data_IF_572060257441
#
_entry.id   IF_572060257441
#
_cell.length_a   1.000
_cell.length_b   1.000
_cell.length_c   1.000
_cell.angle_alpha   90.00
_cell.angle_beta   90.00
_cell.angle_gamma   90.00
#
_symmetry.space_group_name_H-M   'P 1'
#
loop_
_entity.id
_entity.type
_entity.pdbx_description
1 polymer ?
#
# COMPACT_ATOMS: atom_id res chain seq x y z
N UNK A 1 -27.66 -1.42 -13.80
CA UNK A 1 -28.36 -2.29 -13.06
C UNK A 1 -28.00 -3.85 -12.68
N UNK A 2 -26.83 -4.16 -13.48
CA UNK A 2 -25.77 -4.80 -13.11
C UNK A 2 -25.02 -4.29 -11.33
N UNK A 3 -24.53 -3.81 -11.50
CA UNK A 3 -24.35 -2.67 -10.26
C UNK A 3 -24.54 -2.92 -8.81
N UNK A 4 -25.85 -2.57 -8.94
CA UNK A 4 -27.00 -2.87 -7.81
C UNK A 4 -27.13 -4.44 -7.22
N UNK A 5 -27.74 -5.17 -8.55
CA UNK A 5 -27.63 -6.87 -8.17
C UNK A 5 -26.33 -7.33 -7.39
N UNK A 6 -25.09 -6.45 -7.95
CA UNK A 6 -23.72 -7.10 -7.37
C UNK A 6 -24.06 -6.87 -6.08
N UNK A 7 -24.00 -5.73 -5.01
CA UNK A 7 -24.08 -4.88 -4.14
C UNK A 7 -25.48 -5.60 -2.95
N UNK A 8 -26.34 -6.22 -3.70
CA UNK A 8 -27.55 -7.25 -3.53
C UNK A 8 -27.35 -8.35 -3.14
N UNK A 9 -26.59 -8.75 -3.74
CA UNK A 9 -26.11 -10.31 -3.43
C UNK A 9 -24.67 -10.06 -2.36
N UNK A 10 -23.81 -8.97 -2.10
CA UNK A 10 -22.99 -9.18 -1.19
C UNK A 10 -23.97 -8.98 -0.18
N UNK A 11 -24.86 -8.08 0.01
CA UNK A 11 -25.50 -7.67 1.40
C UNK A 11 -26.34 -9.30 1.58
N UNK A 12 -26.37 -10.22 0.83
CA UNK A 12 -27.37 -11.21 1.08
C UNK A 12 -26.07 -12.40 1.47
N UNK A 13 -25.41 -11.99 1.53
CA UNK A 13 -24.02 -13.59 2.32
C UNK A 13 -23.63 -12.71 3.49
N UNK A 14 -24.09 -13.35 4.81
CA UNK A 14 -23.73 -13.16 5.71
C UNK A 14 -22.54 -12.68 6.38
N UNK A 15 -21.82 -13.90 5.78
CA UNK A 15 -19.97 -14.03 6.32
C UNK A 15 -19.30 -12.57 5.48
N UNK A 16 -20.18 -12.21 4.44
CA UNK A 16 -19.15 -11.38 3.90
C UNK A 16 -19.86 -9.94 3.93
N UNK A 17 -21.27 -9.85 4.59
CA UNK A 17 -21.57 -8.94 5.38
C UNK A 17 -21.16 -8.21 6.79
N UNK A 18 -20.67 -9.46 7.51
CA UNK A 18 -20.04 -8.98 8.82
C UNK A 18 -18.33 -8.93 8.80
N UNK A 19 -18.08 -9.32 7.40
CA UNK A 19 -16.76 -8.90 7.31
C UNK A 19 -16.41 -7.85 7.15
N UNK A 20 -17.36 -6.83 6.29
CA UNK A 20 -17.87 -5.80 5.53
C UNK A 20 -18.22 -4.71 6.81
N UNK A 21 -19.07 -4.84 8.12
CA UNK A 21 -19.50 -3.96 8.95
C UNK A 21 -18.05 -4.36 9.89
N UNK A 22 -17.24 -5.48 10.33
CA UNK A 22 -16.58 -5.12 11.13
C UNK A 22 -15.17 -4.20 10.73
N UNK A 23 -14.67 -4.39 9.23
CA UNK A 23 -13.92 -3.71 8.30
C UNK A 23 -14.52 -1.59 9.04
N UNK A 24 -15.77 -1.55 8.62
CA UNK A 24 -16.17 0.01 8.70
C UNK A 24 -15.93 0.12 10.37
N UNK A 25 -16.53 -0.65 11.35
CA UNK A 25 -16.57 -0.11 13.03
C UNK A 25 -14.80 -0.03 12.79
N UNK A 26 -13.91 -0.73 12.45
CA UNK A 26 -12.52 -0.52 12.60
C UNK A 26 -12.00 0.60 11.58
N UNK A 27 -12.40 1.07 10.89
CA UNK A 27 -12.35 2.17 10.26
C UNK A 27 -12.92 3.44 10.97
N UNK A 28 -13.87 3.53 11.41
CA UNK A 28 -14.59 4.37 12.47
C UNK A 28 -13.73 4.99 13.38
N UNK A 29 -13.50 3.60 14.08
CA UNK A 29 -12.39 3.89 15.54
C UNK A 29 -11.22 4.33 15.06
N UNK A 30 -10.82 4.00 14.39
CA UNK A 30 -9.47 4.61 13.56
C UNK A 30 -9.53 6.39 13.33
N UNK A 31 -10.76 6.60 13.06
CA UNK A 31 -11.25 7.63 12.20
C UNK A 31 -11.02 8.64 13.58
N UNK A 32 -12.09 8.34 14.51
CA UNK A 32 -12.19 8.73 16.16
C UNK A 32 -10.93 9.54 16.40
N UNK A 33 -10.44 8.27 16.78
CA UNK A 33 -8.90 8.29 17.63
C UNK A 33 -7.92 9.51 16.94
N UNK A 34 -8.24 9.21 15.32
CA UNK A 34 -7.15 10.76 14.49
C UNK A 34 -7.57 12.21 15.04
N UNK A 35 -8.98 12.46 15.85
CA UNK A 35 -9.13 13.42 16.35
C UNK A 35 -8.91 13.67 17.67
N UNK A 36 -8.80 13.14 18.53
CA UNK A 36 -8.28 13.07 20.30
C UNK A 36 -6.74 13.86 20.04
N UNK A 37 -6.57 14.77 20.23
CA UNK A 37 -5.82 15.55 20.23
C UNK A 37 -4.99 15.41 21.57
N UNK A 38 -3.64 14.99 21.63
CA UNK A 38 -2.48 14.95 23.03
C UNK A 38 -3.04 16.05 24.11
N UNK A 39 -3.15 15.47 25.39
CA UNK A 39 -2.98 15.98 26.46
C UNK A 39 -2.14 17.46 26.78
N UNK A 40 -2.63 18.47 26.23
CA UNK A 40 -1.91 19.87 27.01
C UNK A 40 -1.48 20.65 25.76
N UNK A 41 -2.22 19.73 24.44
CA UNK A 41 -2.22 21.21 23.41
C UNK A 41 -3.41 21.45 23.34
N UNK A 42 -3.86 23.25 22.79
CA UNK A 42 -4.50 23.43 22.33
C UNK A 42 -4.71 23.46 20.68
N UNK A 43 -6.69 22.90 20.54
CA UNK A 43 -6.63 22.43 19.45
C UNK A 43 -6.90 24.01 18.19
N UNK A 44 -7.13 24.92 18.87
CA UNK A 44 -7.10 26.77 18.13
C UNK A 44 -5.87 26.56 17.36
N UNK A 45 -4.75 26.44 18.15
CA UNK A 45 -3.47 26.74 17.92
C UNK A 45 -2.92 25.87 16.59
N UNK A 46 -3.49 24.36 16.73
CA UNK A 46 -3.38 23.76 15.40
C UNK A 46 -4.03 24.14 14.02
N UNK A 47 -5.58 24.92 14.08
CA UNK A 47 -5.78 25.31 13.15
C UNK A 47 -4.95 26.23 11.96
N UNK A 48 -4.36 26.91 12.95
CA UNK A 48 -3.52 27.87 12.29
C UNK A 48 -2.06 27.47 11.53
N UNK A 49 -1.53 25.97 12.19
CA UNK A 49 -0.77 25.51 11.74
C UNK A 49 -1.07 24.54 10.57
N UNK A 50 -2.50 24.12 10.54
CA UNK A 50 -2.60 23.46 9.07
C UNK A 50 -2.62 24.21 7.81
N UNK A 51 -2.87 25.67 7.60
CA UNK A 51 -2.31 25.97 6.50
C UNK A 51 -1.39 26.63 6.55
N UNK A 52 -0.14 26.62 7.57
CA UNK A 52 1.37 26.53 6.71
C UNK A 52 1.84 25.05 6.67
N UNK A 53 1.46 23.81 7.30
CA UNK A 53 1.89 22.73 6.52
C UNK A 53 1.63 22.24 5.31
N UNK A 54 1.30 23.05 4.36
CA UNK A 54 0.36 22.31 3.07
C UNK A 54 1.36 21.80 1.94
N UNK A 55 2.82 22.19 2.45
CA UNK A 55 3.98 22.07 1.32
C UNK A 55 5.08 21.14 2.43
N UNK A 56 5.52 20.33 1.85
CA UNK A 56 6.59 19.76 1.90
C UNK A 56 6.71 18.09 2.45
N UNK A 57 7.80 17.47 3.46
CA UNK A 57 7.78 16.44 3.15
C UNK A 57 6.69 15.94 4.16
N UNK A 58 6.72 17.02 5.78
CA UNK A 58 5.47 16.97 6.89
C UNK A 58 4.03 17.31 5.58
N UNK A 59 3.20 17.30 5.16
CA UNK A 59 2.15 16.82 4.10
C UNK A 59 1.93 15.79 3.35
N UNK A 60 2.95 14.67 3.26
CA UNK A 60 3.12 13.50 2.88
C UNK A 60 3.22 12.44 4.77
N UNK A 61 3.35 12.98 5.66
CA UNK A 61 3.07 12.49 7.02
C UNK A 61 2.10 12.48 7.48
N UNK A 62 1.21 13.75 6.82
CA UNK A 62 -0.01 14.38 7.61
C UNK A 62 -1.09 13.23 6.71
N UNK A 63 -0.57 13.03 5.11
CA UNK A 63 -1.72 12.12 4.56
C UNK A 63 -1.57 11.00 5.17
N UNK A 64 -0.97 10.07 5.42
CA UNK A 64 -0.95 8.52 5.71
C UNK A 64 -1.48 8.61 6.78
N UNK A 65 -1.18 9.86 8.05
CA UNK A 65 -1.93 9.56 9.06
C UNK A 65 -3.12 10.08 8.51
N UNK A 66 -3.72 10.86 7.69
CA UNK A 66 -5.69 11.19 7.57
C UNK A 66 -5.41 12.64 7.92
N UNK A 67 -4.11 13.10 8.43
CA UNK A 67 -4.47 14.28 9.19
C UNK A 67 -4.86 14.49 10.43
N UNK A 68 -3.91 13.00 11.56
CA UNK A 68 -3.97 12.93 12.86
C UNK A 68 -2.24 13.72 13.03
N UNK A 69 -1.41 13.62 12.04
CA UNK A 69 -0.03 14.49 12.31
C UNK A 69 -0.56 15.67 12.36
N UNK A 70 -0.91 16.35 11.87
CA UNK A 70 -1.22 17.61 11.90
C UNK A 70 -2.13 17.97 12.86
N UNK A 71 -3.04 17.61 13.50
CA UNK A 71 -4.15 17.25 14.65
C UNK A 71 -3.00 17.00 15.69
N UNK A 72 -2.29 16.67 15.90
CA UNK A 72 -1.18 16.57 16.77
C UNK A 72 -2.09 15.15 17.73
N UNK A 73 -2.76 14.63 17.32
CA UNK A 73 -3.28 13.08 18.08
C UNK A 73 -2.75 12.41 18.47
N UNK A 74 -3.12 11.40 19.42
CA UNK A 74 -2.39 10.33 20.07
C UNK A 74 -2.32 9.30 18.77
N UNK A 75 -2.60 9.46 17.44
CA UNK A 75 -2.42 8.53 16.49
C UNK A 75 -1.95 9.41 14.87
N UNK A 76 -1.01 10.21 15.86
CA UNK A 76 -0.14 11.16 14.90
C UNK A 76 0.84 10.34 14.08
N UNK A 77 1.53 9.37 14.76
CA UNK A 77 2.93 8.75 14.44
C UNK A 77 2.22 7.76 13.37
N UNK A 78 0.92 7.35 13.25
CA UNK A 78 -0.27 6.15 12.66
C UNK A 78 0.70 5.08 12.57
N UNK A 79 0.34 4.64 11.18
CA UNK A 79 0.91 3.30 10.73
C UNK A 79 2.64 3.22 10.31
N UNK A 80 3.23 4.48 10.17
CA UNK A 80 4.42 4.67 9.52
C UNK A 80 5.61 3.92 10.24
N UNK A 81 5.59 3.93 11.36
CA UNK A 81 6.48 3.48 12.35
C UNK A 81 6.94 1.77 11.75
N UNK A 82 5.87 0.75 12.00
CA UNK A 82 5.37 0.09 11.62
C UNK A 82 5.48 -0.32 10.42
N UNK A 83 5.54 0.19 8.94
CA UNK A 83 5.65 0.45 7.94
C UNK A 83 7.11 0.17 7.43
N UNK A 84 8.08 1.10 8.92
CA UNK A 84 9.47 0.95 8.09
C UNK A 84 10.03 0.00 9.22
N UNK A 85 9.75 -0.39 10.05
CA UNK A 85 10.34 -1.99 10.61
C UNK A 85 9.69 -2.96 10.03
N UNK A 86 8.96 -3.19 9.18
CA UNK A 86 8.51 -4.19 8.40
C UNK A 86 9.72 -3.89 6.92
N UNK A 87 9.75 -3.03 6.65
CA UNK A 87 10.89 -3.16 5.59
C UNK A 87 11.95 -3.17 5.99
N UNK A 88 12.68 -2.48 7.08
CA UNK A 88 14.24 -2.94 7.66
C UNK A 88 14.00 -4.84 7.90
N UNK A 89 13.25 -5.52 8.50
CA UNK A 89 13.12 -6.87 8.81
C UNK A 89 13.00 -7.81 7.31
N UNK A 90 12.05 -6.91 6.31
CA UNK A 90 12.13 -7.81 4.86
C UNK A 90 13.87 -7.51 4.04
N UNK A 91 14.50 -6.24 4.25
CA UNK A 91 15.74 -6.46 4.12
C UNK A 91 16.60 -7.27 4.52
N UNK A 92 16.35 -7.43 5.96
CA UNK A 92 17.42 -8.12 6.80
C UNK A 92 16.92 -9.98 6.54
N UNK A 93 16.02 -10.02 5.98
CA UNK A 93 15.54 -11.67 4.94
C UNK A 93 16.32 -11.58 4.08
N UNK A 94 16.82 -10.82 3.45
CA UNK A 94 17.59 -11.00 2.45
C UNK A 94 19.48 -11.18 2.44
N UNK A 95 19.80 -10.00 3.43
CA UNK A 95 21.18 -9.88 4.00
C UNK A 95 21.49 -11.03 4.51
N UNK A 96 20.81 -11.43 5.84
CA UNK A 96 21.26 -12.31 7.11
C UNK A 96 20.74 -13.80 6.72
N UNK A 97 21.14 -15.09 6.54
CA UNK A 97 21.14 -16.35 6.43
C UNK A 97 20.10 -16.87 7.71
N UNK A 98 20.68 -16.47 8.72
CA UNK A 98 19.43 -16.49 10.34
C UNK A 98 18.08 -16.59 9.84
N UNK A 99 17.78 -15.04 8.99
CA UNK A 99 16.05 -14.44 9.13
C UNK A 99 15.71 -15.26 7.36
N UNK A 100 16.72 -15.96 6.34
CA UNK A 100 16.18 -16.53 5.53
C UNK A 100 15.62 -17.64 5.59
N UNK A 101 16.40 -18.52 6.93
CA UNK A 101 16.27 -19.95 7.66
C UNK A 101 14.84 -19.15 8.32
N UNK A 102 14.25 -18.32 8.96
CA UNK A 102 13.35 -18.22 9.71
C UNK A 102 12.24 -17.97 8.89
N UNK A 103 12.33 -17.37 7.31
CA UNK A 103 11.33 -17.67 6.64
C UNK A 103 10.73 -19.24 5.46
N UNK A 104 11.92 -19.63 6.25
CA UNK A 104 11.58 -21.37 4.86
C UNK A 104 10.88 -22.11 6.07
N UNK A 105 11.08 -21.68 7.38
CA UNK A 105 10.08 -23.00 8.52
C UNK A 105 8.61 -22.78 8.64
N UNK A 106 8.38 -21.70 7.43
CA UNK A 106 6.59 -21.82 7.36
C UNK A 106 6.10 -20.65 8.60
N UNK A 107 4.58 -21.32 9.01
CA UNK A 107 3.80 -20.76 9.95
C UNK A 107 4.37 -19.67 11.16
N UNK A 108 5.78 -20.95 11.82
CA UNK A 108 6.29 -20.48 12.95
C UNK A 108 7.35 -19.54 13.33
N UNK A 109 8.09 -19.85 11.96
CA UNK A 109 8.94 -18.34 11.38
C UNK A 109 8.36 -17.27 11.13
N UNK A 110 7.47 -17.01 10.69
CA UNK A 110 6.22 -15.77 10.47
C UNK A 110 5.66 -15.47 11.73
N UNK A 111 5.73 -15.82 12.54
CA UNK A 111 5.14 -15.62 14.13
C UNK A 111 6.02 -14.97 14.38
N UNK A 112 7.25 -15.54 14.60
CA UNK A 112 8.48 -14.77 15.12
C UNK A 112 9.25 -13.70 14.29
N UNK A 113 9.26 -13.39 13.48
CA UNK A 113 9.15 -12.12 12.41
C UNK A 113 8.29 -11.61 12.38
N UNK A 114 7.01 -11.30 12.68
CA UNK A 114 6.04 -10.38 13.26
C UNK A 114 6.24 -9.96 14.40
N UNK A 115 6.84 -10.60 15.42
CA UNK A 115 7.23 -10.56 16.85
C UNK A 115 8.46 -9.71 16.69
N UNK A 116 9.29 -9.60 15.90
CA UNK A 116 10.78 -8.61 16.22
C UNK A 116 10.08 -7.53 15.34
N UNK A 117 9.02 -7.55 14.46
CA UNK A 117 8.59 -6.43 13.96
C UNK A 117 7.73 -5.57 14.65
N UNK A 118 7.35 -6.21 15.28
CA UNK A 118 6.52 -5.37 16.72
C UNK A 118 7.53 -4.56 17.64
N UNK A 119 8.54 -5.80 17.86
CA UNK A 119 9.49 -4.69 18.89
C UNK A 119 10.46 -3.91 18.39
N UNK A 120 10.62 -3.90 17.19
CA UNK A 120 11.54 -2.80 16.29
C UNK A 120 10.63 -1.71 16.42
N UNK A 121 9.63 -2.21 15.59
CA UNK A 121 8.29 -0.97 16.23
C UNK A 121 8.19 0.17 16.80
N UNK A 122 8.84 -0.75 18.23
CA UNK A 122 8.27 0.29 19.68
C UNK A 122 9.81 0.75 19.59
N UNK A 123 10.89 0.18 19.13
CA UNK A 123 11.97 0.80 19.21
C UNK A 123 11.57 2.30 18.38
N UNK A 124 11.68 1.95 17.38
CA UNK A 124 11.55 3.45 16.01
C UNK A 124 10.47 4.11 16.55
N UNK A 125 9.15 4.03 17.57
CA UNK A 125 8.53 5.17 18.02
C UNK A 125 8.97 5.50 19.38
N UNK A 126 9.76 4.68 19.97
CA UNK A 126 10.33 5.80 21.21
C UNK A 126 11.67 6.61 20.48
N UNK A 127 11.68 5.88 19.27
CA UNK A 127 13.00 7.47 18.75
C UNK A 127 12.36 8.28 17.66
N UNK A 128 11.38 8.25 17.48
CA UNK A 128 10.37 8.92 16.24
C UNK A 128 9.66 10.47 17.59
N UNK A 129 8.62 10.03 18.43
CA UNK A 129 7.94 10.27 19.44
C UNK A 129 8.70 11.80 19.83
N UNK A 130 9.73 11.59 20.64
CA UNK A 130 10.46 12.83 20.85
C UNK A 130 10.83 13.62 19.99
N UNK A 131 10.92 13.18 18.51
CA UNK A 131 11.61 13.72 17.56
C UNK A 131 10.06 14.59 17.03
N UNK A 132 9.32 14.21 17.06
CA UNK A 132 7.54 14.61 16.80
C UNK A 132 7.49 15.83 17.46
N UNK A 133 7.88 15.51 18.34
CA UNK A 133 7.26 16.53 19.67
C UNK A 133 8.02 17.61 19.04
N UNK A 134 9.30 17.90 19.62
CA UNK A 134 10.71 18.55 19.33
C UNK A 134 9.93 19.59 18.01
N UNK A 135 9.67 18.81 16.94
CA UNK A 135 9.01 19.47 15.40
C UNK A 135 8.13 19.90 15.48
N UNK A 136 6.85 19.62 16.76
CA UNK A 136 5.71 20.15 16.83
C UNK A 136 6.09 21.27 17.64
N UNK A 137 7.23 21.62 18.24
CA UNK A 137 7.40 22.62 19.47
C UNK A 137 7.91 23.97 18.46
N UNK A 138 8.75 23.69 17.47
CA UNK A 138 9.25 24.56 16.69
C UNK A 138 7.94 25.06 16.09
N UNK A 139 7.20 24.23 15.33
CA UNK A 139 6.39 24.96 14.34
C UNK A 139 5.22 25.52 14.78
N UNK A 140 4.69 24.93 16.68
CA UNK A 140 3.69 25.54 17.27
C UNK A 140 4.58 27.18 17.51
N UNK A 141 6.06 27.54 17.80
CA UNK A 141 6.18 28.64 18.39
C UNK A 141 6.61 29.75 17.07
N UNK A 142 6.11 29.00 15.54
CA UNK A 142 6.11 30.04 15.08
C UNK A 142 4.78 30.77 14.66
N UNK A 143 3.59 29.65 15.50
CA UNK A 143 2.29 30.56 15.19
C UNK A 143 2.08 31.02 16.81
N UNK A 144 3.23 31.38 17.52
CA UNK A 144 2.70 32.21 18.76
C UNK A 144 2.07 31.26 19.75
N UNK A 145 2.42 30.28 19.30
CA UNK A 145 2.03 28.97 20.58
C UNK A 145 2.89 28.26 21.14
N UNK A 146 2.88 27.97 22.31
CA UNK A 146 4.18 27.31 23.32
C UNK A 146 3.17 25.81 23.69
N UNK A 147 4.43 24.95 23.61
CA UNK A 147 3.85 23.92 24.25
C UNK A 147 4.54 23.91 25.88
N UNK A 148 3.48 23.02 26.85
CA UNK A 148 3.91 22.55 28.15
C UNK A 148 5.21 22.41 28.16
N UNK A 149 6.48 22.94 28.89
CA UNK A 149 7.67 23.16 29.22
C UNK A 149 8.18 21.78 30.08
N UNK A 150 8.72 20.77 29.83
CA UNK A 150 8.92 20.02 30.76
C UNK A 150 9.77 18.42 30.43
N UNK A 151 10.28 17.94 31.49
CA UNK A 151 10.40 16.24 30.61
C UNK A 151 9.30 15.67 31.24
N UNK A 152 8.52 15.61 31.67
CA UNK A 152 7.22 14.88 32.06
C UNK A 152 6.06 14.54 30.91
N UNK A 153 6.10 15.99 30.53
CA UNK A 153 5.28 16.16 29.08
C UNK A 153 5.46 15.59 28.09
N UNK A 154 7.15 15.39 27.74
CA UNK A 154 7.78 14.75 26.69
C UNK A 154 7.84 13.25 26.59
N UNK A 155 7.45 12.83 28.23
CA UNK A 155 8.12 11.65 28.58
C UNK A 155 6.64 11.31 28.39
N UNK A 156 5.51 11.65 28.84
CA UNK A 156 3.71 11.33 29.18
C UNK A 156 3.53 11.27 27.53
N UNK A 157 3.45 12.37 27.07
CA UNK A 157 3.11 12.36 25.34
C UNK A 157 3.72 11.20 24.63
N UNK A 158 5.14 10.86 24.71
CA UNK A 158 5.78 9.74 24.07
C UNK A 158 5.27 8.01 24.14
N UNK A 159 4.79 8.40 25.52
CA UNK A 159 3.98 6.89 25.66
C UNK A 159 2.80 6.65 25.00
N UNK A 160 1.98 8.29 25.53
CA UNK A 160 0.75 7.89 24.43
C UNK A 160 0.88 7.96 23.32
N UNK A 161 2.16 8.66 22.23
CA UNK A 161 2.17 8.38 20.91
C UNK A 161 2.50 6.69 20.81
N UNK A 162 3.23 6.17 21.95
CA UNK A 162 3.70 4.73 21.37
C UNK A 162 2.60 3.90 21.45
N UNK A 163 1.66 4.13 22.38
CA UNK A 163 0.74 3.39 22.59
C UNK A 163 -0.67 3.58 21.55
N UNK A 164 -0.63 4.59 20.69
CA UNK A 164 -2.05 5.09 20.06
C UNK A 164 -1.28 4.13 18.62
N UNK A 165 -0.11 4.40 18.55
CA UNK A 165 1.14 3.65 17.24
C UNK A 165 0.21 2.17 17.11
N UNK A 166 0.66 1.46 18.24
CA UNK A 166 0.77 0.22 18.95
C UNK A 166 -0.74 0.06 18.56
N UNK A 167 -1.60 0.68 18.52
CA UNK A 167 -2.99 0.28 18.93
C UNK A 167 -3.55 0.50 17.51
N UNK A 168 -3.33 1.53 16.35
CA UNK A 168 -3.37 1.53 15.48
C UNK A 168 -2.69 0.21 14.02
N UNK A 169 -1.27 -0.03 14.65
CA UNK A 169 -0.95 -1.51 14.12
C UNK A 169 -1.77 -2.56 14.48
N UNK A 170 -2.37 -2.73 15.67
CA UNK A 170 -3.21 -4.49 16.14
C UNK A 170 -4.41 -4.23 15.53
N UNK A 171 -5.44 -3.23 15.26
CA UNK A 171 -6.37 -2.50 14.32
C UNK A 171 -6.26 -3.21 13.60
N UNK A 172 -4.95 -2.84 12.68
CA UNK A 172 -4.69 -3.20 10.78
C UNK A 172 -4.54 -4.62 11.22
N UNK A 173 -4.20 -5.26 11.97
CA UNK A 173 -3.70 -6.79 11.86
C UNK A 173 -5.43 -7.28 12.63
N UNK A 174 -6.26 -6.80 13.30
CA UNK A 174 -7.55 -7.41 13.48
C UNK A 174 -8.61 -7.02 12.25
N UNK A 175 -8.03 -6.45 11.70
CA UNK A 175 -8.95 -5.83 10.16
C UNK A 175 -8.35 -6.99 9.17
N UNK A 176 -7.18 -7.19 8.82
CA UNK A 176 -6.81 -8.47 8.30
C UNK A 176 -7.53 -9.49 9.05
N UNK A 177 -7.20 -10.53 10.04
CA UNK A 177 -7.89 -11.48 10.43
C UNK A 177 -9.42 -12.13 9.59
N UNK A 178 -10.45 -10.74 10.59
CA UNK A 178 -11.38 -10.57 10.82
C UNK A 178 -12.39 -9.96 10.07
N UNK A 179 -11.68 -8.89 8.87
CA UNK A 179 -12.27 -8.08 7.56
C UNK A 179 -11.77 -8.69 6.94
N UNK A 180 -11.87 -7.27 5.36
CA UNK A 180 -11.65 -7.79 4.22
C UNK A 180 -10.52 -6.82 3.34
N UNK A 181 -9.19 -7.19 3.13
CA UNK A 181 -8.43 -6.80 2.48
C UNK A 181 -7.15 -7.05 3.23
N UNK A 182 -6.45 -6.14 2.98
CA UNK A 182 -5.21 -6.14 4.22
C UNK A 182 -5.51 -4.64 5.12
N UNK A 183 -5.66 -5.12 5.85
CA UNK A 183 -6.27 -4.08 7.45
C UNK A 183 -5.04 -2.69 6.83
N UNK A 184 -4.22 -3.13 7.41
CA UNK A 184 -2.95 -2.10 7.14
C UNK A 184 -2.86 -1.14 5.95
N UNK A 185 -2.93 -1.55 4.95
CA UNK A 185 -3.23 -0.66 3.53
C UNK A 185 -4.63 0.10 3.57
N UNK A 186 -5.82 -0.72 4.41
CA UNK A 186 -6.93 0.04 4.70
C UNK A 186 -7.22 1.12 5.28
N UNK A 187 -5.95 1.41 6.47
CA UNK A 187 -5.93 2.01 7.26
C UNK A 187 -5.61 3.45 6.55
N UNK A 188 -4.30 3.21 5.71
CA UNK A 188 -3.48 3.88 5.07
C UNK A 188 -4.41 4.68 3.83
N UNK A 189 -5.13 3.52 2.90
CA UNK A 189 -6.11 4.19 2.00
C UNK A 189 -6.76 5.11 2.46
N UNK A 190 -7.64 4.99 3.66
CA UNK A 190 -8.67 5.39 4.57
C UNK A 190 -7.81 7.39 4.95
N UNK A 191 -6.71 7.09 5.68
CA UNK A 191 -5.93 8.52 5.45
C UNK A 191 -6.24 9.29 4.47
N UNK A 192 -5.78 8.79 3.21
CA UNK A 192 -5.66 9.43 1.93
C UNK A 192 -7.13 9.69 1.93
N UNK A 193 -8.38 9.25 1.36
CA UNK A 193 -9.14 9.84 1.18
C UNK A 193 -9.76 10.56 1.87
N UNK A 194 -9.59 10.76 3.21
CA UNK A 194 -10.39 11.67 4.18
C UNK A 194 -9.66 12.98 3.31
N UNK A 195 -8.46 13.34 2.90
CA UNK A 195 -7.86 14.08 2.77
C UNK A 195 -8.12 15.00 1.87
N UNK A 196 -8.70 13.88 1.05
CA UNK A 196 -9.14 14.04 -0.67
C UNK A 196 -10.00 15.45 -0.97
N UNK A 197 -11.63 15.50 -0.23
CA UNK A 197 -12.58 16.39 0.02
C UNK A 197 -11.81 18.14 0.21
N UNK A 198 -10.74 17.98 1.04
CA UNK A 198 -10.45 19.24 1.85
C UNK A 198 -9.87 20.01 0.48
N UNK A 199 -8.62 19.23 -0.30
CA UNK A 199 -7.71 19.38 -1.12
C UNK A 199 -8.39 19.60 -2.58
N UNK A 200 -9.56 18.75 -3.06
CA UNK A 200 -10.71 19.69 -3.98
C UNK A 200 -11.04 21.10 -3.79
N UNK A 201 -11.60 21.39 -2.38
CA UNK A 201 -12.24 22.24 -1.93
C UNK A 201 -11.02 23.72 -2.12
N UNK A 202 -9.70 23.43 -1.63
CA UNK A 202 -9.04 24.20 -1.59
C UNK A 202 -8.43 24.72 -3.10
N UNK A 203 -7.93 23.42 -3.83
CA UNK A 203 -8.13 23.68 -5.10
C UNK A 203 -9.08 24.42 -6.25
N UNK A 204 -10.64 24.27 -5.79
CA UNK A 204 -11.26 24.63 -6.54
C UNK A 204 -11.69 26.49 -5.65
N UNK A 205 -10.92 26.65 -4.81
CA UNK A 205 -11.04 28.07 -4.19
C UNK A 205 -10.37 28.77 -4.80
N UNK A 206 -8.75 28.05 -4.66
CA UNK A 206 -7.24 29.10 -5.66
C UNK A 206 -7.50 29.24 -6.66
N UNK A 207 -8.70 28.44 -7.40
CA UNK A 207 -8.96 28.43 -9.06
C UNK A 207 -9.68 30.26 -9.42
N UNK A 208 -10.76 29.70 -8.19
CA UNK A 208 -11.57 30.54 -8.18
C UNK A 208 -11.38 32.30 -7.92
N UNK A 209 -10.72 32.47 -6.99
CA UNK A 209 -9.75 34.00 -6.44
C UNK A 209 -8.96 34.22 -7.01
N UNK A 210 -7.89 33.54 -7.67
CA UNK A 210 -6.75 33.71 -8.50
C UNK A 210 -7.57 34.12 -10.07
N UNK A 211 -6.61 34.74 -10.92
CA UNK A 211 -7.48 35.05 -11.56
C UNK A 211 -6.55 34.06 -13.11
N UNK A 212 -5.35 33.11 -12.41
CA UNK A 212 -5.04 31.65 -13.35
C UNK A 212 -6.44 30.98 -14.14
N UNK A 213 -7.00 30.93 -14.80
CA UNK A 213 -7.40 29.83 -15.39
C UNK A 213 -9.04 29.87 -14.96
N UNK A 214 -9.60 29.82 -14.30
CA UNK A 214 -10.81 29.76 -13.48
C UNK A 214 -11.45 28.52 -13.68
N UNK A 215 -12.89 28.25 -13.98
CA UNK A 215 -13.72 27.27 -13.78
C UNK A 215 -13.05 26.03 -14.81
N UNK A 216 -12.25 26.43 -16.49
CA UNK A 216 -11.85 25.65 -16.99
C UNK A 216 -10.49 24.73 -17.47
N UNK A 217 -9.78 25.61 -15.71
CA UNK A 217 -8.34 24.69 -15.59
C UNK A 217 -8.93 23.72 -14.75
N UNK A 218 -9.74 24.05 -13.64
CA UNK A 218 -10.24 23.08 -12.44
C UNK A 218 -10.92 22.12 -13.53
N UNK A 219 -11.56 22.16 -14.23
CA UNK A 219 -12.17 21.05 -15.23
C UNK A 219 -11.05 20.35 -15.74
N UNK A 220 -10.09 20.77 -16.16
CA UNK A 220 -8.81 20.04 -16.72
C UNK A 220 -8.19 19.48 -15.70
N UNK A 221 -7.94 19.89 -15.03
CA UNK A 221 -7.39 19.53 -14.15
C UNK A 221 -8.02 18.05 -13.13
N UNK A 222 -9.26 17.89 -13.36
CA UNK A 222 -9.94 16.60 -12.94
C UNK A 222 -10.08 16.10 -13.85
N UNK A 223 -9.81 16.24 -15.21
CA UNK A 223 -9.67 15.66 -16.38
C UNK A 223 -8.90 15.07 -16.70
N UNK A 224 -7.75 15.48 -16.31
CA UNK A 224 -6.29 14.68 -16.05
C UNK A 224 -6.21 13.96 -15.13
N UNK A 225 -6.62 13.80 -13.76
CA UNK A 225 -6.41 13.26 -12.68
C UNK A 225 -7.22 11.94 -13.30
N UNK A 226 -8.40 11.46 -13.73
CA UNK A 226 -9.04 10.38 -14.33
C UNK A 226 -8.61 9.96 -15.15
N UNK A 227 -8.03 10.47 -15.97
CA UNK A 227 -6.72 9.89 -16.77
C UNK A 227 -5.59 9.05 -16.26
N UNK A 228 -4.89 9.75 -15.35
CA UNK A 228 -3.98 9.33 -14.86
C UNK A 228 -4.72 8.34 -13.74
N UNK A 229 -5.68 8.26 -13.24
CA UNK A 229 -6.35 6.52 -12.40
C UNK A 229 -6.56 5.64 -13.14
N UNK A 230 -7.05 6.25 -14.96
CA UNK A 230 -7.14 4.81 -15.63
C UNK A 230 -5.89 4.07 -15.64
N UNK A 231 -4.83 4.91 -16.10
CA UNK A 231 -3.63 4.71 -16.71
C UNK A 231 -3.19 4.15 -15.41
N UNK A 232 -3.10 4.16 -14.01
CA UNK A 232 -2.63 3.55 -13.13
C UNK A 232 -3.63 1.69 -12.81
N UNK A 233 -4.40 2.20 -13.12
CA UNK A 233 -5.60 0.77 -13.07
C UNK A 233 -4.95 0.21 -14.16
N UNK A 234 -4.39 0.51 -14.75
CA UNK A 234 -4.18 -0.33 -16.09
C UNK A 234 -2.88 -0.99 -16.07
N UNK A 235 -2.37 -0.22 -15.22
CA UNK A 235 -0.80 -0.69 -15.00
C UNK A 235 -1.01 -1.58 -13.90
N UNK A 236 -1.51 -2.04 -12.57
CA UNK A 236 -1.92 -2.67 -11.50
C UNK A 236 -2.50 -4.17 -12.39
N UNK A 237 -3.48 -3.41 -13.10
CA UNK A 237 -4.05 -5.11 -13.15
C UNK A 237 -3.45 -5.75 -14.88
N UNK A 238 -2.35 -4.67 -15.27
CA UNK A 238 -2.11 -5.48 -16.45
C UNK A 238 -1.13 -6.26 -16.21
N UNK A 239 -1.28 -7.83 -16.86
CA UNK A 239 -0.89 -9.32 -16.62
C UNK A 239 0.00 -9.69 -17.78
N UNK A 240 1.07 -10.72 -18.07
CA UNK A 240 1.71 -11.44 -18.84
C UNK A 240 0.49 -12.61 -18.67
N UNK A 241 0.12 -13.22 -19.86
CA UNK A 241 0.04 -14.73 -19.67
C UNK A 241 0.86 -15.68 -20.05
N UNK A 242 1.05 -16.71 -19.23
CA UNK A 242 2.31 -17.60 -20.06
C UNK A 242 1.30 -18.79 -20.24
N UNK A 243 1.23 -19.82 -21.26
CA UNK A 243 0.79 -20.70 -21.69
C UNK A 243 1.32 -22.03 -20.87
N UNK A 244 0.69 -22.75 -20.12
CA UNK A 244 1.27 -23.75 -19.53
C UNK A 244 -0.05 -24.87 -20.12
N UNK A 245 0.53 -26.58 -20.23
CA UNK A 245 0.22 -27.41 -20.80
C UNK A 245 0.38 -28.71 -19.57
N UNK A 246 -0.77 -28.99 -18.85
CA UNK A 246 -0.80 -30.42 -18.17
C UNK A 246 -0.90 -31.49 -18.72
N UNK A 247 -0.20 -32.28 -18.50
CA UNK A 247 -0.03 -33.86 -18.61
C UNK A 247 -1.54 -34.45 -18.35
N UNK A 248 -1.81 -35.07 -19.73
CA UNK A 248 -3.39 -35.59 -19.50
C UNK A 248 -3.33 -36.84 -18.72
N UNK A 249 -3.99 -37.17 -17.46
CA UNK A 249 -4.15 -38.11 -17.14
C UNK A 249 -5.24 -39.22 -17.73
N UNK A 250 -4.93 -40.85 -17.81
CA UNK A 250 -6.46 -41.63 -18.42
C UNK A 250 -6.37 -42.12 -17.03
N UNK A 251 -7.42 -41.95 -16.48
CA UNK A 251 -8.05 -43.25 -15.38
C UNK A 251 -9.13 -43.69 -16.05
N UNK A 252 -9.30 -45.20 -16.04
CA UNK A 252 -10.01 -46.02 -16.88
C UNK A 252 -10.25 -45.32 -18.15
N UNK A 253 -11.66 -45.02 -18.49
CA UNK A 253 -12.22 -44.63 -20.02
C UNK A 253 -12.20 -43.15 -19.81
N UNK A 254 -11.68 -42.38 -18.89
CA UNK A 254 -12.07 -41.03 -18.63
C UNK A 254 -10.88 -40.13 -18.88
N UNK A 255 -10.60 -39.02 -19.78
CA UNK A 255 -9.27 -38.57 -20.34
C UNK A 255 -9.51 -37.03 -19.11
N UNK A 256 -8.86 -37.39 -17.81
CA UNK A 256 -8.62 -35.78 -16.78
C UNK A 256 -7.06 -35.03 -17.36
N UNK A 257 -7.55 -33.40 -17.60
CA UNK A 257 -6.44 -32.86 -17.87
C UNK A 257 -6.51 -32.35 -19.61
N UNK A 258 -5.02 -31.94 -19.60
CA UNK A 258 -4.98 -31.56 -21.13
C UNK A 258 -5.38 -30.16 -21.40
N UNK A 259 -6.34 -29.36 -20.62
CA UNK A 259 -6.41 -27.97 -20.56
C UNK A 259 -5.11 -27.43 -20.59
N UNK A 260 -5.22 -26.49 -21.33
CA UNK A 260 -4.49 -25.19 -21.85
C UNK A 260 -4.63 -24.41 -20.65
N UNK A 261 -4.00 -23.65 -19.92
CA UNK A 261 -3.67 -23.04 -18.76
C UNK A 261 -2.88 -21.95 -18.58
N UNK A 262 -3.22 -20.77 -18.15
CA UNK A 262 -2.30 -19.53 -18.32
C UNK A 262 -1.76 -18.88 -17.01
N UNK A 263 -0.51 -18.82 -16.76
CA UNK A 263 0.13 -18.42 -15.22
C UNK A 263 0.15 -17.18 -15.97
N UNK A 264 -0.61 -15.98 -14.71
CA UNK A 264 -0.90 -14.92 -15.16
C UNK A 264 0.46 -14.30 -14.21
N UNK A 265 1.34 -13.78 -14.77
CA UNK A 265 2.77 -12.53 -14.50
C UNK A 265 2.10 -11.47 -14.22
N UNK A 266 2.02 -10.56 -13.07
CA UNK A 266 1.88 -9.15 -13.22
C UNK A 266 2.89 -8.38 -13.39
N UNK A 267 2.72 -7.13 -14.33
CA UNK A 267 3.86 -6.25 -14.76
C UNK A 267 4.38 -5.57 -13.60
N UNK A 268 3.67 -5.46 -12.75
CA UNK A 268 4.05 -4.37 -11.31
C UNK A 268 3.82 -5.85 -9.95
N UNK A 269 5.14 -6.39 -10.36
CA UNK A 269 4.38 -7.53 -9.23
C UNK A 269 4.77 -7.26 -7.96
N UNK A 270 5.98 -6.43 -7.90
CA UNK A 270 6.38 -5.48 -7.05
C UNK A 270 5.43 -4.55 -5.67
N UNK A 271 4.22 -4.43 -6.73
CA UNK A 271 3.60 -3.21 -5.99
C UNK A 271 3.91 -2.19 -5.65
N UNK A 272 3.88 -1.39 -4.38
CA UNK A 272 4.31 -0.31 -4.51
C UNK A 272 5.19 -0.22 -3.26
N UNK A 273 5.81 -1.74 -2.95
CA UNK A 273 7.08 -1.07 -1.78
C UNK A 273 8.13 -0.63 -2.54
N UNK A 274 8.12 -0.49 -3.81
CA UNK A 274 9.61 0.22 -4.42
C UNK A 274 9.47 1.46 -3.88
N UNK A 275 8.24 1.81 -4.41
CA UNK A 275 7.93 3.83 -4.09
C UNK A 275 8.17 3.92 -2.60
N UNK A 276 7.99 3.00 -1.86
CA UNK A 276 7.90 3.56 -0.63
C UNK A 276 9.38 3.37 0.39
N UNK A 277 10.32 2.49 -0.66
CA UNK A 277 11.43 1.99 0.05
C UNK A 277 12.74 3.21 -0.83
N UNK A 278 12.03 3.64 -1.69
CA UNK A 278 12.76 5.18 -2.50
C UNK A 278 12.35 6.58 -2.00
N UNK A 279 11.33 6.49 -1.34
CA UNK A 279 10.93 7.23 -0.45
C UNK A 279 11.61 7.63 0.79
N UNK A 280 11.63 6.14 1.30
CA UNK A 280 11.96 5.88 3.15
C UNK A 280 14.08 6.34 2.90
N UNK A 281 14.35 6.15 1.83
CA UNK A 281 16.16 6.58 1.46
C UNK A 281 15.97 8.03 1.23
N UNK A 282 14.69 8.69 0.64
CA UNK A 282 15.32 10.08 0.13
C UNK A 282 14.74 11.26 1.19
N UNK A 283 13.85 10.66 2.69
CA UNK A 283 14.03 11.15 3.45
C UNK A 283 15.44 11.33 4.71
N UNK A 284 16.38 10.66 4.50
CA UNK A 284 17.65 10.15 4.72
C UNK A 284 18.72 11.65 4.54
N UNK A 285 18.81 12.08 3.22
CA UNK A 285 19.10 13.29 3.35
C UNK A 285 18.92 14.53 3.80
N UNK A 286 17.74 14.74 3.69
CA UNK A 286 16.95 15.82 4.42
C UNK A 286 17.02 15.82 5.79
N UNK A 287 16.85 14.57 6.83
CA UNK A 287 16.94 14.49 7.98
C UNK A 287 18.38 14.94 8.39
N UNK A 288 19.23 14.76 7.81
CA UNK A 288 20.49 14.67 8.41
C UNK A 288 20.70 16.68 7.99
N UNK A 289 19.98 17.25 7.23
CA UNK A 289 19.99 19.01 6.98
C UNK A 289 19.55 19.34 8.19
N UNK A 290 18.62 18.65 8.63
CA UNK A 290 17.82 19.38 10.03
C UNK A 290 19.08 19.42 11.10
N UNK A 291 19.78 18.80 11.34
CA UNK A 291 20.97 18.83 12.00
C UNK A 291 22.53 19.67 11.52
N UNK A 292 22.04 20.47 10.65
CA UNK A 292 23.53 20.80 10.21
C UNK A 292 22.98 22.19 9.06
N UNK A 293 22.19 22.88 9.29
CA UNK A 293 21.81 23.98 8.84
C UNK A 293 22.85 25.09 8.01
N UNK A 294 23.56 25.30 8.52
CA UNK A 294 24.81 26.32 8.31
C UNK A 294 25.73 25.94 7.59
N UNK A 295 26.22 24.68 7.19
CA UNK A 295 26.47 23.80 6.58
C UNK A 295 26.14 23.07 5.17
N UNK A 296 25.20 23.29 4.86
CA UNK A 296 24.29 22.43 4.11
C UNK A 296 25.14 22.99 2.91
N UNK A 297 25.85 22.53 2.07
CA UNK A 297 26.12 21.84 0.58
C UNK A 297 25.44 22.73 -0.73
N UNK A 298 25.35 22.90 -1.54
CA UNK A 298 24.56 23.43 -2.82
C UNK A 298 23.65 21.87 -3.57
N UNK A 299 24.68 20.98 -3.54
CA UNK A 299 23.96 19.64 -3.31
C UNK A 299 23.07 19.39 -2.42
N UNK A 300 22.74 19.33 -0.95
CA UNK A 300 21.89 19.00 -0.20
C UNK A 300 20.62 19.76 -0.07
N UNK A 301 21.12 21.36 -0.61
CA UNK A 301 19.86 22.55 -0.90
C UNK A 301 19.54 21.62 -1.77
N UNK A 302 19.74 21.13 -3.41
CA UNK A 302 18.81 20.22 -4.60
C UNK A 302 18.00 19.13 -4.31
N UNK A 303 18.07 18.39 -3.09
CA UNK A 303 17.76 17.77 -2.85
C UNK A 303 17.00 17.90 -1.66
N UNK A 304 16.72 19.27 -0.99
CA UNK A 304 15.86 19.78 0.06
C UNK A 304 14.44 19.89 -0.65
N UNK A 305 14.45 20.71 -2.14
CA UNK A 305 13.47 20.65 -2.84
C UNK A 305 12.62 19.31 -3.31
N UNK A 306 11.23 19.35 -2.94
CA UNK A 306 10.66 18.14 -3.48
C UNK A 306 10.24 17.94 -4.52
N UNK A 307 10.08 19.42 -5.29
CA UNK A 307 9.65 19.50 -6.70
C UNK A 307 10.67 20.00 -7.50
N UNK A 308 11.95 20.09 -7.25
CA UNK A 308 13.51 20.15 -8.16
C UNK A 308 13.88 19.11 -8.98
N UNK A 309 13.71 19.02 -10.36
CA UNK A 309 15.00 18.61 -11.19
C UNK A 309 15.13 17.36 -10.43
N UNK A 310 16.73 17.29 -9.55
CA UNK A 310 17.79 16.86 -8.62
C UNK A 310 16.74 15.22 -8.11
N UNK A 311 15.97 15.92 -7.38
CA UNK A 311 15.36 15.39 -6.36
C UNK A 311 14.58 14.41 -7.16
N UNK A 312 13.96 14.50 -7.94
CA UNK A 312 12.65 13.94 -9.01
C UNK A 312 13.65 12.94 -9.38
N UNK A 313 14.47 13.72 -10.68
CA UNK A 313 15.38 12.22 -11.59
C UNK A 313 16.14 11.27 -10.70
N UNK A 314 16.75 11.71 -9.40
CA UNK A 314 17.65 10.51 -8.17
C UNK A 314 16.27 9.72 -7.82
N UNK A 315 14.72 10.31 -7.61
CA UNK A 315 13.63 9.48 -6.88
C UNK A 315 13.34 8.15 -7.87
N UNK A 316 12.73 8.81 -8.77
CA UNK A 316 12.91 7.72 -10.47
C UNK A 316 13.67 6.75 -10.29
N UNK A 317 15.25 7.45 -10.26
CA UNK A 317 16.37 6.29 -10.83
C UNK A 317 16.04 4.97 -9.68
N UNK A 318 16.30 5.99 -8.02
CA UNK A 318 15.78 4.44 -7.36
C UNK A 318 14.83 3.90 -7.38
N UNK A 319 13.46 4.58 -7.81
CA UNK A 319 12.19 3.76 -8.05
C UNK A 319 12.46 2.13 -9.03
N UNK A 320 13.29 2.38 -10.15
CA UNK A 320 13.66 1.53 -10.91
C UNK A 320 14.65 0.67 -10.33
N UNK A 321 15.47 1.15 -9.91
CA UNK A 321 16.78 -0.15 -8.77
C UNK A 321 15.92 -0.71 -7.61
N UNK A 322 15.02 -0.11 -6.83
CA UNK A 322 14.06 -0.74 -6.37
C UNK A 322 13.04 -1.85 -6.89
N UNK A 323 12.46 -1.22 -7.89
CA UNK A 323 11.57 -2.52 -8.41
C UNK A 323 12.04 -3.38 -9.14
N UNK A 324 12.86 -3.45 -10.13
CA UNK A 324 13.92 -4.57 -9.87
C UNK A 324 14.73 -5.75 -9.07
N UNK A 325 15.18 -4.53 -7.61
CA UNK A 325 15.67 -5.76 -6.96
C UNK A 325 14.06 -6.38 -6.08
N UNK A 326 13.16 -5.36 -5.70
CA UNK A 326 12.12 -6.04 -5.17
C UNK A 326 11.41 -7.34 -6.13
N UNK A 327 11.07 -7.46 -7.48
CA UNK A 327 10.83 -8.47 -8.39
C UNK A 327 11.46 -9.22 -8.33
N UNK A 328 13.15 -9.23 -8.14
CA UNK A 328 13.98 -10.60 -7.98
C UNK A 328 13.40 -11.34 -6.71
N UNK A 329 13.79 -10.65 -5.49
CA UNK A 329 12.75 -11.04 -4.97
C UNK A 329 11.69 -11.91 -4.42
N UNK A 330 10.64 -11.14 -4.92
CA UNK A 330 8.95 -11.32 -5.02
C UNK A 330 8.92 -12.87 -5.22
N UNK A 331 9.48 -12.55 -6.53
CA UNK A 331 9.45 -14.02 -7.74
C UNK A 331 10.34 -14.93 -7.81
N UNK A 332 10.61 -15.94 -7.33
CA UNK A 332 11.11 -16.77 -7.68
C UNK A 332 11.45 -17.75 -8.95
N UNK A 333 11.62 -17.75 -9.90
CA UNK A 333 11.90 -18.77 -11.30
C UNK A 333 12.27 -19.89 -10.64
N UNK A 334 13.06 -19.94 -10.17
CA UNK A 334 13.29 -21.75 -9.82
C UNK A 334 11.86 -22.32 -9.02
N UNK A 335 11.72 -21.96 -7.87
CA UNK A 335 10.68 -22.43 -7.04
C UNK A 335 9.46 -22.51 -8.41
N UNK A 336 9.19 -21.46 -9.15
CA UNK A 336 7.87 -21.63 -10.02
C UNK A 336 8.33 -22.69 -10.90
N UNK A 337 9.21 -23.18 -11.44
CA UNK A 337 9.89 -24.21 -12.47
C UNK A 337 9.56 -25.18 -11.92
N UNK A 338 10.21 -25.94 -10.71
CA UNK A 338 9.49 -26.70 -9.75
C UNK A 338 8.72 -27.18 -9.20
N UNK A 339 7.79 -26.16 -9.17
CA UNK A 339 6.40 -26.43 -8.45
C UNK A 339 5.56 -26.99 -10.33
N UNK A 340 5.90 -26.18 -11.33
CA UNK A 340 5.40 -26.71 -12.48
C UNK A 340 5.54 -28.20 -13.10
N UNK A 341 6.88 -28.56 -12.60
CA UNK A 341 7.40 -29.79 -12.97
C UNK A 341 6.78 -30.54 -11.73
N UNK A 342 6.04 -30.55 -10.28
CA UNK A 342 5.40 -31.47 -9.54
C UNK A 342 4.51 -31.91 -9.82
N UNK A 343 3.82 -31.01 -10.70
CA UNK A 343 2.47 -31.02 -10.87
C UNK A 343 2.28 -31.00 -12.44
N UNK A 344 3.33 -32.16 -13.39
CA UNK A 344 3.68 -32.38 -14.21
C UNK A 344 2.83 -31.03 -15.75
N UNK A 345 3.46 -29.83 -15.18
CA UNK A 345 3.05 -28.79 -16.07
C UNK A 345 4.25 -28.63 -16.46
N UNK A 346 3.94 -28.24 -18.22
CA UNK A 346 5.10 -28.08 -19.08
C UNK A 346 4.84 -26.67 -19.73
N UNK A 347 5.76 -25.56 -20.46
CA UNK A 347 5.52 -24.58 -21.14
C UNK A 347 5.71 -25.11 -22.86
N UNK A 348 4.68 -25.65 -23.55
CA UNK A 348 4.89 -25.32 -25.21
C UNK A 348 6.45 -25.33 -25.76
N UNK A 349 6.84 -26.32 -25.84
CA UNK A 349 8.28 -26.12 -26.79
C UNK A 349 9.69 -25.49 -25.46
N UNK A 350 9.57 -25.76 -24.14
CA UNK A 350 10.78 -25.41 -23.24
C UNK A 350 10.37 -26.74 -22.20
N UNK A 351 11.99 -27.23 -22.41
CA UNK A 351 12.02 -28.45 -21.49
C UNK A 351 11.67 -28.16 -19.86
N UNK A 352 10.83 -28.75 -19.15
CA UNK A 352 10.68 -28.39 -17.86
C UNK A 352 12.01 -28.74 -16.75
N UNK A 353 11.78 -27.46 -16.01
CA UNK A 353 13.36 -27.62 -14.92
C UNK A 353 13.96 -26.12 -15.00
N UNK A 354 15.15 -26.38 -15.48
CA UNK A 354 16.41 -25.25 -15.57
C UNK A 354 15.89 -24.51 -16.26
N UNK A 355 15.64 -24.98 -17.49
CA UNK A 355 15.34 -24.16 -18.71
C UNK A 355 13.36 -23.26 -18.62
N UNK A 356 12.99 -24.05 -17.85
CA UNK A 356 11.84 -23.32 -17.91
C UNK A 356 11.99 -22.20 -16.55
N UNK A 357 12.99 -22.40 -15.42
CA UNK A 357 13.24 -21.32 -14.96
C UNK A 357 14.13 -19.60 -15.36
N UNK A 358 14.95 -19.99 -16.45
CA UNK A 358 15.54 -19.09 -17.37
C UNK A 358 14.75 -18.45 -18.29
N UNK A 359 13.49 -19.20 -18.66
CA UNK A 359 12.81 -18.74 -19.59
C UNK A 359 12.24 -17.38 -18.69
N UNK A 360 11.20 -18.34 -17.35
CA UNK A 360 10.34 -17.25 -16.81
C UNK A 360 11.00 -16.08 -16.53
N UNK A 361 12.82 -16.10 -16.14
CA UNK A 361 13.69 -15.03 -15.34
C UNK A 361 13.26 -13.68 -16.46
N UNK A 362 14.08 -14.51 -17.49
CA UNK A 362 14.01 -13.43 -19.09
C UNK A 362 12.92 -12.55 -19.10
N UNK A 363 11.53 -13.58 -19.38
CA UNK A 363 10.20 -12.71 -19.21
C UNK A 363 10.09 -11.81 -18.34
N UNK A 364 9.96 -12.04 -16.60
CA UNK A 364 10.13 -11.27 -15.94
C UNK A 364 10.85 -9.93 -15.76
N UNK A 365 12.34 -9.99 -16.29
CA UNK A 365 13.11 -8.96 -16.52
C UNK A 365 12.46 -8.02 -17.75
N UNK A 366 11.84 -8.74 -18.89
CA UNK A 366 11.48 -7.99 -19.87
C UNK A 366 9.92 -7.12 -19.48
N UNK A 367 9.20 -7.75 -18.61
CA UNK A 367 7.92 -6.61 -17.96
C UNK A 367 8.22 -5.74 -17.21
N UNK A 368 9.16 -6.21 -16.31
CA UNK A 368 9.46 -5.33 -15.00
C UNK A 368 10.17 -4.04 -15.26
N UNK A 369 11.21 -4.14 -16.50
CA UNK A 369 11.31 -2.93 -17.60
C UNK A 369 10.08 -1.66 -17.76
N UNK A 370 8.99 -2.09 -18.24
CA UNK A 370 7.97 -0.94 -18.30
C UNK A 370 7.26 -0.64 -17.84
N UNK A 371 7.33 -1.83 -16.66
CA UNK A 371 6.28 -1.52 -15.56
C UNK A 371 7.38 -0.52 -14.41
N UNK A 372 8.61 -0.78 -14.21
CA UNK A 372 9.13 0.56 -13.26
C UNK A 372 9.41 1.71 -14.11
N UNK A 373 9.66 2.13 -14.90
CA UNK A 373 9.13 2.91 -15.79
C UNK A 373 8.05 3.77 -15.94
N UNK A 374 7.00 3.21 -16.02
CA UNK A 374 6.14 3.40 -15.67
C UNK A 374 5.74 3.89 -14.22
N UNK A 375 5.71 3.08 -13.35
CA UNK A 375 6.29 3.58 -11.44
C UNK A 375 6.64 4.40 -11.39
N UNK A 376 8.04 4.89 -11.88
CA UNK A 376 8.48 5.85 -12.00
C UNK A 376 7.99 7.30 -12.11
N UNK A 377 7.09 6.82 -13.34
CA UNK A 377 6.51 8.15 -14.01
C UNK A 377 5.01 8.82 -13.40
N UNK A 378 4.33 8.02 -12.88
CA UNK A 378 3.45 7.94 -11.81
C UNK A 378 4.05 8.59 -10.57
N UNK A 379 5.45 7.79 -10.03
CA UNK A 379 5.70 8.95 -8.81
C UNK A 379 6.18 10.01 -8.81
N UNK A 380 6.89 10.67 -10.30
CA UNK A 380 6.70 11.75 -10.44
C UNK A 380 5.84 13.23 -10.45
N UNK A 381 4.65 12.59 -10.75
CA UNK A 381 3.72 12.93 -11.50
C UNK A 381 3.03 14.11 -10.55
N UNK A 382 3.30 13.92 -9.41
CA UNK A 382 2.48 15.35 -7.90
C UNK A 382 3.75 16.55 -8.20
N UNK A 383 4.74 16.20 -8.65
CA UNK A 383 5.71 17.25 -8.71
C UNK A 383 5.50 18.16 -10.61
N UNK A 384 5.04 17.61 -11.26
CA UNK A 384 4.89 17.68 -12.87
C UNK A 384 3.92 18.46 -12.42
N UNK A 385 2.57 18.08 -11.90
CA UNK A 385 1.41 19.15 -11.38
C UNK A 385 1.32 20.53 -10.63
N UNK A 386 2.84 19.88 -9.64
CA UNK A 386 3.09 21.30 -8.77
C UNK A 386 3.34 22.33 -9.89
N UNK A 387 4.18 22.19 -10.49
CA UNK A 387 5.00 23.16 -11.52
C UNK A 387 3.89 23.71 -12.47
N UNK A 388 3.10 22.57 -12.91
CA UNK A 388 2.19 22.81 -13.35
C UNK A 388 0.93 24.21 -12.93
N UNK A 389 1.36 24.45 -11.76
CA UNK A 389 0.51 25.77 -10.81
C UNK A 389 -0.70 24.67 -9.75
N UNK A 390 -0.63 23.44 -9.87
CA UNK A 390 -1.82 22.86 -9.03
C UNK A 390 -1.23 22.90 -7.57
N UNK A 391 -2.14 23.37 -6.79
CA UNK A 391 -1.53 23.48 -4.98
C UNK A 391 -1.21 22.39 -4.65
N UNK A 392 -0.45 22.31 -3.96
CA UNK A 392 0.59 20.86 -3.10
C UNK A 392 -0.36 19.98 -2.60
N UNK A 393 -1.36 20.40 -1.69
CA UNK A 393 -2.53 19.33 -1.65
C UNK A 393 -3.14 18.45 -2.97
N UNK A 394 -3.51 19.01 -3.43
CA UNK A 394 -4.14 18.40 -4.84
C UNK A 394 -3.23 17.71 -5.38
N UNK A 395 -2.16 18.36 -5.97
CA UNK A 395 -0.75 17.55 -6.72
C UNK A 395 -0.50 16.38 -5.90
N UNK A 396 -0.49 15.93 -5.14
CA UNK A 396 -0.32 14.84 -4.50
C UNK A 396 -1.74 13.41 -4.91
N UNK A 397 -2.89 13.72 -5.20
CA UNK A 397 -3.43 13.19 -5.90
C UNK A 397 -3.15 12.54 -7.01
N UNK A 398 -2.37 13.14 -7.87
CA UNK A 398 -2.05 12.85 -9.55
C UNK A 398 -0.77 12.06 -9.29
N UNK A 399 -0.85 11.18 -8.18
CA UNK A 399 0.34 10.32 -8.69
C UNK A 399 0.89 9.94 -7.29
N UNK A 400 2.20 9.35 -7.32
CA UNK A 400 3.33 9.09 -5.80
C UNK A 400 2.48 7.87 -5.44
N UNK A 401 3.05 7.67 -4.59
CA UNK A 401 2.38 6.70 -3.43
C UNK A 401 0.93 6.35 -2.93
N UNK A 402 0.64 7.77 -2.53
CA UNK A 402 -1.15 7.94 -2.36
C UNK A 402 -1.66 6.94 -3.59
N UNK A 403 -1.60 7.81 -4.91
CA UNK A 403 -2.73 7.22 -5.80
C UNK A 403 -2.20 5.48 -5.81
N UNK A 404 -1.17 5.34 -5.51
CA UNK A 404 -0.95 3.66 -5.88
C UNK A 404 -1.37 2.93 -5.11
N UNK A 405 -1.40 3.51 -4.14
CA UNK A 405 -1.90 2.60 -2.89
C UNK A 405 -3.41 2.54 -2.67
N UNK A 406 -4.17 3.60 -2.97
CA UNK A 406 -5.52 3.50 -3.04
C UNK A 406 -5.90 2.74 -4.40
N UNK A 407 -5.49 2.88 -5.81
CA UNK A 407 -5.59 1.97 -6.32
C UNK A 407 -5.35 0.69 -6.34
N UNK A 408 -4.25 -0.17 -5.51
CA UNK A 408 -3.59 -1.11 -5.35
C UNK A 408 -4.74 -1.84 -4.13
N UNK A 409 -5.03 -1.00 -3.14
CA UNK A 409 -5.77 -1.46 -2.39
C UNK A 409 -7.44 -1.41 -2.75
N UNK A 410 -8.01 -0.94 -3.21
CA UNK A 410 -9.29 -0.79 -3.86
C UNK A 410 -9.80 -2.26 -4.59
N UNK A 411 -8.23 -2.21 -5.62
CA UNK A 411 -8.64 -3.76 -6.89
C UNK A 411 -8.10 -4.84 -5.68
N UNK A 412 -7.50 -4.93 -4.91
CA UNK A 412 -6.97 -6.35 -4.36
C UNK A 412 -8.37 -6.55 -3.11
N UNK A 413 -8.78 -5.76 -2.67
CA UNK A 413 -9.97 -5.88 -2.39
C UNK A 413 -11.41 -6.32 -2.91
N UNK A 414 -11.78 -5.59 -4.04
CA UNK A 414 -12.58 -5.81 -5.08
C UNK A 414 -11.97 -7.53 -5.20
N UNK A 415 -11.01 -7.56 -5.85
CA UNK A 415 -10.50 -9.43 -5.84
C UNK A 415 -11.07 -10.16 -4.91
N UNK A 416 -10.98 -9.62 -3.52
CA UNK A 416 -11.06 -10.75 -2.47
C UNK A 416 -12.83 -10.91 -2.58
N UNK A 417 -13.49 -10.26 -2.89
CA UNK A 417 -14.85 -9.68 -2.53
C UNK A 417 -15.49 -10.74 -3.96
N UNK A 418 -15.06 -10.72 -5.02
CA UNK A 418 -15.20 -11.38 -6.33
C UNK A 418 -14.90 -13.07 -5.97
N UNK A 419 -13.61 -12.96 -5.22
CA UNK A 419 -13.37 -14.49 -5.00
C UNK A 419 -14.14 -15.08 -3.94
N UNK A 420 -14.53 -14.51 -2.81
CA UNK A 420 -15.41 -14.82 -2.19
C UNK A 420 -16.73 -15.16 -2.13
N UNK A 421 -17.38 -14.55 -3.35
CA UNK A 421 -18.64 -14.42 -3.94
C UNK A 421 -18.46 -15.69 -4.57
N UNK A 422 -17.66 -15.95 -5.64
CA UNK A 422 -17.28 -17.15 -6.56
C UNK A 422 -17.10 -18.40 -5.64
N UNK A 423 -16.63 -18.01 -4.54
CA UNK A 423 -16.93 -19.66 -3.69
C UNK A 423 -18.15 -19.94 -3.29
N UNK A 424 -18.99 -19.21 -2.92
CA UNK A 424 -20.09 -19.52 -2.38
C UNK A 424 -21.26 -19.62 -3.52
N UNK A 425 -21.17 -19.33 -4.60
CA UNK A 425 -21.55 -19.21 -5.89
C UNK A 425 -21.10 -21.33 -6.49
N UNK A 426 -20.12 -21.58 -5.96
CA UNK A 426 -19.82 -22.85 -6.00
C UNK A 426 -20.58 -24.02 -5.28
N UNK A 427 -20.44 -23.61 -3.88
CA UNK A 427 -21.18 -24.10 -2.57
C UNK A 427 -22.96 -24.13 -2.71
N UNK A 428 -23.14 -23.13 -3.16
CA UNK A 428 -24.51 -23.57 -3.63
C UNK A 428 -25.13 -24.13 -4.84
N UNK A 429 -24.11 -24.00 -5.74
CA UNK A 429 -24.45 -25.21 -6.56
C UNK A 429 -24.70 -26.62 -6.31
N UNK A 430 -23.38 -26.91 -5.54
CA UNK A 430 -23.09 -27.79 -4.98
C UNK A 430 -23.71 -28.73 -3.76
N UNK A 431 -25.05 -27.74 -3.13
CA UNK A 431 -26.05 -27.79 -2.12
C UNK A 431 -27.68 -28.03 -2.94
N UNK A 432 -27.50 -27.35 -4.09
CA UNK A 432 -28.92 -27.23 -4.87
C UNK A 432 -28.48 -28.59 -6.00
N UNK A 433 -27.22 -29.32 -5.96
CA UNK A 433 -27.15 -30.56 -6.76
C UNK A 433 -28.02 -31.85 -6.38
N UNK A 434 -28.33 -32.43 -6.54
CA UNK A 434 -30.07 -32.79 -6.56
C UNK A 434 -28.93 -33.94 -5.98
N UNK A 435 -29.33 -35.18 -5.28
CA UNK A 435 -28.75 -36.26 -5.00
C UNK A 435 -29.04 -37.16 -6.03
N UNK A 436 -28.13 -37.13 -6.89
CA UNK A 436 -28.10 -37.61 -7.94
C UNK A 436 -28.59 -39.39 -6.97
N UNK A 437 -29.89 -39.96 -6.66
CA UNK A 437 -30.31 -41.29 -6.33
C UNK A 437 -29.37 -41.82 -7.29
N UNK A 438 -28.49 -42.63 -7.01
CA UNK A 438 -27.85 -43.70 -7.41
C UNK A 438 -29.10 -44.91 -7.48
N UNK A 439 -28.74 -44.85 -8.88
CA UNK A 439 -29.92 -46.08 -9.48
C UNK A 439 -29.37 -47.58 -8.67
N UNK A 440 -29.81 -47.77 -7.66
CA UNK A 440 -29.86 -49.25 -7.36
C UNK A 440 -30.59 -50.00 -7.75
N UNK A 441 -29.99 -50.02 -8.91
CA UNK A 441 -30.15 -51.69 -9.92
C UNK A 441 -29.75 -52.77 -8.90
N UNK A 442 -31.37 -53.62 -8.58
CA UNK A 442 -31.57 -55.01 -8.11
C UNK A 442 -30.33 -56.23 -9.17
N UNK A 443 -29.59 -56.23 -8.59
CA UNK A 443 -28.69 -57.30 -9.10
C UNK A 443 -29.42 -58.54 -7.96
N UNK A 444 -30.40 -59.00 -7.95
CA UNK A 444 -31.20 -59.92 -7.24
C UNK A 444 -31.40 -61.26 -8.07
N UNK A 445 -30.53 -62.12 -8.02
CA UNK A 445 -31.10 -63.99 -8.58
C UNK A 445 -30.20 -63.64 -10.44
N UNK A 446 -29.42 -64.71 -10.63
CA UNK A 446 -28.96 -65.92 -10.82
C UNK A 446 -27.63 -66.33 -10.61
#
# INVERSE_FOLDING_TARGET
MKFIETLKNIWRIESLRTKILITTLFILIYRFGSFIVLPGINPESLTALQNQTSGGLMSLLDMFSGGAFSNASIFALGIMPYISASIVIQLLTIAIPYFQKMQREGESGRRKMNQLTRYLTVFILLLQGPAYLVNLSVQLRSVGAALPEGIWFTVSSTILLCAGSMFVMWLGERMTDKGIGNGISMIIMIGIIARFPSAIIQEFISRTEDASGGLVMFLAEITLLLVVIGATIALVQATRKIPVQYAKRIVGNKQYGGVRQYIPLKVNAAGVMPIIFAQAIMMIPIMLMGFNSEGANAFMRAFADNNGFWYNLVFAIMIIAFTYFYTAITINPTQMAEQMKLNNGFIPGIKPGKKTAEYIDVIMSRITLPGSFFLALVAIMPSLASIAGVTNGFAQFYGGTSLLILVGVVLDTLQQIESELLMRHYDGLMESGHRIKGRTGSIAAY
#
